data_IF_322804852688
#
_entry.id   IF_322804852688
#
_cell.length_a   1.000
_cell.length_b   1.000
_cell.length_c   1.000
_cell.angle_alpha   90.00
_cell.angle_beta   90.00
_cell.angle_gamma   90.00
#
_symmetry.space_group_name_H-M   'P 1'
#
loop_
_entity.id
_entity.type
_entity.pdbx_description
1 polymer ?
#
# COMPACT_ATOMS: atom_id res chain seq x y z
N UNK A 1 -20.63 40.06 -5.38
CA UNK A 1 -21.73 38.79 -5.68
C UNK A 1 -22.93 39.42 -5.68
N UNK A 2 -23.92 39.45 -6.43
CA UNK A 2 -25.47 39.59 -6.17
C UNK A 2 -26.22 38.31 -6.77
N UNK A 3 -27.14 37.82 -5.85
CA UNK A 3 -27.80 36.46 -5.76
C UNK A 3 -28.36 36.01 -7.48
N UNK A 4 -28.30 36.87 -8.29
CA UNK A 4 -29.05 36.34 -9.47
C UNK A 4 -27.37 35.64 -10.24
N UNK A 5 -26.22 36.08 -10.09
CA UNK A 5 -25.05 35.42 -10.49
C UNK A 5 -24.73 34.49 -9.76
N UNK A 6 -24.74 34.24 -8.66
CA UNK A 6 -25.07 33.21 -8.05
C UNK A 6 -25.79 31.64 -8.71
N UNK A 7 -27.03 32.18 -8.97
CA UNK A 7 -28.09 31.19 -9.54
C UNK A 7 -27.73 31.01 -10.75
N UNK A 8 -27.08 31.94 -11.77
CA UNK A 8 -26.61 31.58 -12.90
C UNK A 8 -25.55 30.63 -12.83
N UNK A 9 -24.40 30.71 -11.79
CA UNK A 9 -23.63 29.72 -12.00
C UNK A 9 -24.01 28.40 -11.15
N UNK A 10 -24.68 28.51 -10.09
CA UNK A 10 -25.91 27.28 -9.74
C UNK A 10 -25.92 26.37 -10.73
N UNK A 11 -26.85 26.88 -11.87
CA UNK A 11 -27.28 26.06 -13.14
C UNK A 11 -25.78 25.65 -13.71
N UNK A 12 -25.20 26.41 -14.15
CA UNK A 12 -24.32 26.19 -14.70
C UNK A 12 -23.35 24.87 -14.18
N UNK A 13 -23.03 24.68 -12.90
CA UNK A 13 -22.47 23.54 -11.99
C UNK A 13 -23.55 22.33 -12.18
N UNK A 14 -25.06 22.30 -11.75
CA UNK A 14 -26.20 21.72 -11.76
C UNK A 14 -26.03 21.00 -13.26
N UNK A 15 -26.01 21.58 -14.29
CA UNK A 15 -26.42 21.03 -15.67
C UNK A 15 -24.84 20.70 -16.38
N UNK A 16 -23.99 20.27 -16.16
CA UNK A 16 -22.53 20.32 -16.10
C UNK A 16 -21.52 20.99 -17.27
N UNK A 17 -22.01 22.43 -17.23
CA UNK A 17 -21.19 23.43 -18.25
C UNK A 17 -19.93 24.01 -17.61
N UNK A 18 -19.53 23.89 -16.28
CA UNK A 18 -18.53 24.14 -15.54
C UNK A 18 -16.94 23.01 -16.02
N UNK A 19 -16.38 23.31 -15.70
CA UNK A 19 -14.98 22.72 -15.90
C UNK A 19 -14.41 22.74 -14.58
N UNK A 20 -13.27 21.67 -14.15
CA UNK A 20 -12.69 21.69 -12.51
C UNK A 20 -11.61 22.85 -12.59
N UNK A 21 -11.03 23.50 -13.63
CA UNK A 21 -10.27 24.17 -13.47
C UNK A 21 -11.55 26.22 -13.69
N UNK A 22 -12.34 26.08 -14.09
CA UNK A 22 -13.32 26.92 -14.54
C UNK A 22 -13.98 26.74 -12.88
N UNK A 23 -14.44 26.33 -12.03
CA UNK A 23 -15.12 26.10 -10.72
C UNK A 23 -14.21 26.59 -9.50
N UNK A 24 -13.04 25.79 -10.17
CA UNK A 24 -12.17 26.28 -8.55
C UNK A 24 -11.48 27.58 -8.61
N UNK A 25 -11.49 28.10 -9.63
CA UNK A 25 -10.88 29.48 -10.17
C UNK A 25 -12.06 30.21 -9.69
N UNK A 26 -13.53 29.80 -9.92
CA UNK A 26 -14.31 31.25 -9.34
C UNK A 26 -14.36 31.00 -7.98
N UNK A 27 -14.51 29.97 -7.30
CA UNK A 27 -14.77 29.46 -6.03
C UNK A 27 -13.38 30.42 -5.39
N UNK A 28 -12.66 30.37 -5.74
CA UNK A 28 -11.16 31.13 -4.67
C UNK A 28 -11.38 32.26 -5.05
N UNK A 29 -11.97 32.69 -6.07
CA UNK A 29 -12.26 34.46 -6.13
C UNK A 29 -13.74 34.92 -5.67
N UNK A 30 -14.41 33.98 -5.14
CA UNK A 30 -15.70 34.49 -4.76
C UNK A 30 -16.22 33.54 -3.22
N UNK A 31 -15.34 32.98 -2.80
CA UNK A 31 -15.12 32.16 -1.62
C UNK A 31 -15.63 33.22 -0.46
N UNK A 32 -15.12 34.48 -0.01
CA UNK A 32 -15.40 35.16 1.03
C UNK A 32 -16.79 36.15 0.69
N UNK A 33 -17.20 36.24 -0.25
CA UNK A 33 -18.62 36.53 -0.35
C UNK A 33 -19.67 35.48 -0.06
N UNK A 34 -19.45 34.17 -0.61
CA UNK A 34 -20.12 33.21 -0.53
C UNK A 34 -20.69 32.93 0.62
N UNK A 35 -19.44 33.06 1.83
CA UNK A 35 -19.68 32.76 3.19
C UNK A 35 -20.42 33.70 3.75
N UNK A 36 -20.55 34.75 3.22
CA UNK A 36 -21.65 35.71 3.74
C UNK A 36 -23.21 35.78 3.14
N UNK A 37 -23.49 35.19 2.11
CA UNK A 37 -24.52 34.66 1.18
C UNK A 37 -25.33 33.53 1.76
N UNK A 38 -24.47 32.58 1.33
CA UNK A 38 -24.71 31.42 2.09
C UNK A 38 -25.29 30.84 3.13
N UNK A 39 -25.69 29.87 3.78
CA UNK A 39 -26.04 29.42 5.27
C UNK A 39 -25.10 28.98 5.14
N UNK A 40 -24.39 28.14 6.38
CA UNK A 40 -23.11 27.80 6.76
C UNK A 40 -22.71 26.20 6.43
N UNK A 41 -24.52 25.21 6.06
CA UNK A 41 -24.64 23.95 5.50
C UNK A 41 -24.38 23.88 4.28
N UNK A 42 -24.87 25.03 3.75
CA UNK A 42 -25.21 25.35 1.81
C UNK A 42 -23.71 25.45 1.17
N UNK A 43 -22.63 26.19 2.53
CA UNK A 43 -21.37 26.80 1.65
C UNK A 43 -20.48 25.87 1.78
N UNK A 44 -20.98 24.70 2.84
CA UNK A 44 -19.71 23.79 3.21
C UNK A 44 -20.11 22.76 1.93
N UNK A 45 -21.33 22.59 1.59
CA UNK A 45 -21.87 21.30 0.31
C UNK A 45 -21.69 21.83 -0.81
N UNK A 46 -21.25 23.60 -1.12
CA UNK A 46 -20.61 24.01 -2.26
C UNK A 46 -19.29 23.78 -2.84
N UNK A 47 -18.66 24.10 -1.12
CA UNK A 47 -17.59 24.02 -1.21
C UNK A 47 -16.41 23.05 -2.13
N UNK A 48 -15.54 23.38 -3.06
CA UNK A 48 -14.87 22.36 -3.74
C UNK A 48 -13.83 21.48 -2.30
N UNK A 49 -14.13 19.91 -2.51
CA UNK A 49 -13.37 19.62 -1.56
C UNK A 49 -11.69 19.54 -2.39
N UNK A 50 -10.64 18.50 -1.40
CA UNK A 50 -9.30 18.82 -2.12
C UNK A 50 -9.28 17.26 -2.14
N UNK A 51 -8.91 17.20 -3.45
CA UNK A 51 -8.91 15.51 -3.93
C UNK A 51 -8.15 15.52 -4.90
N UNK A 52 -7.38 13.99 -5.50
CA UNK A 52 -6.09 13.98 -5.98
C UNK A 52 -7.27 13.59 -7.68
N UNK A 53 -8.05 13.19 -7.89
CA UNK A 53 -9.16 12.85 -8.85
C UNK A 53 -9.87 14.49 -9.28
N UNK A 54 -9.23 14.79 -10.53
CA UNK A 54 -10.13 16.43 -10.61
C UNK A 54 -11.26 16.65 -10.73
N UNK A 55 -12.38 15.65 -11.18
CA UNK A 55 -13.62 15.50 -11.10
C UNK A 55 -14.47 15.60 -9.39
N UNK A 56 -13.76 14.99 -8.85
CA UNK A 56 -14.52 14.98 -7.80
C UNK A 56 -14.39 15.92 -7.07
N UNK A 57 -14.17 17.22 -6.59
CA UNK A 57 -14.05 18.43 -6.53
C UNK A 57 -15.78 19.37 -6.88
N UNK A 58 -15.74 18.74 -8.45
CA UNK A 58 -16.82 19.46 -8.98
C UNK A 58 -18.15 18.83 -8.77
N UNK A 59 -18.00 17.22 -8.75
CA UNK A 59 -19.20 16.34 -8.75
C UNK A 59 -19.91 16.90 -7.35
N UNK A 60 -18.37 17.09 -6.41
CA UNK A 60 -19.23 16.82 -4.86
C UNK A 60 -20.35 18.20 -4.88
N UNK A 61 -19.42 19.84 -5.21
CA UNK A 61 -20.08 20.88 -5.48
C UNK A 61 -21.29 21.11 -6.28
N UNK A 62 -21.68 20.59 -7.23
CA UNK A 62 -22.74 19.60 -7.74
C UNK A 62 -23.86 19.36 -7.02
N UNK A 63 -23.55 18.65 -6.39
CA UNK A 63 -24.83 18.00 -5.04
C UNK A 63 -25.60 19.34 -4.29
N UNK A 64 -24.09 20.01 -4.47
CA UNK A 64 -24.45 21.23 -3.19
C UNK A 64 -25.05 22.38 -3.89
N UNK A 65 -25.36 22.49 -5.47
CA UNK A 65 -25.68 23.47 -6.36
C UNK A 65 -27.12 22.74 -6.56
N UNK A 66 -27.22 21.41 -6.32
CA UNK A 66 -28.92 20.91 -6.95
C UNK A 66 -29.43 21.23 -5.33
N UNK A 67 -28.85 21.29 -4.32
CA UNK A 67 -29.47 21.63 -3.09
C UNK A 67 -30.04 22.43 -2.82
N UNK A 68 -29.08 23.50 -3.06
CA UNK A 68 -29.18 24.97 -3.02
C UNK A 68 -30.18 25.28 -4.40
N UNK A 69 -30.36 25.19 -5.09
CA UNK A 69 -31.64 25.31 -6.31
C UNK A 69 -33.07 24.45 -5.63
N UNK A 70 -33.14 23.81 -5.28
CA UNK A 70 -34.32 22.46 -5.26
C UNK A 70 -35.12 23.28 -3.99
N UNK A 71 -34.14 24.26 -3.13
CA UNK A 71 -34.92 24.79 -2.14
C UNK A 71 -35.26 26.40 -2.52
N UNK A 72 -34.57 26.83 -3.73
CA UNK A 72 -35.33 28.11 -4.22
C UNK A 72 -36.37 28.03 -5.02
N UNK A 73 -36.41 26.65 -5.66
CA UNK A 73 -37.88 26.52 -6.50
C UNK A 73 -37.44 26.90 -7.82
N UNK A 74 -35.80 26.77 -7.93
CA UNK A 74 -35.25 27.26 -9.20
C UNK A 74 -35.52 25.79 -10.04
N UNK A 75 -36.14 26.19 -11.08
CA UNK A 75 -35.86 24.98 -12.79
C UNK A 75 -34.83 24.49 -12.80
N UNK A 76 -34.08 23.37 -12.79
CA UNK A 76 -32.72 23.19 -13.69
C UNK A 76 -32.81 21.68 -14.02
N UNK A 77 -32.36 21.24 -14.71
CA UNK A 77 -31.38 19.50 -15.59
C UNK A 77 -30.84 18.88 -14.69
N UNK A 78 -30.48 18.09 -14.12
CA UNK A 78 -29.24 17.15 -13.76
C UNK A 78 -28.26 16.51 -14.90
N UNK A 79 -27.19 17.16 -15.10
CA UNK A 79 -26.24 16.56 -15.77
C UNK A 79 -25.81 15.57 -15.15
N UNK A 80 -25.30 14.65 -15.99
CA UNK A 80 -24.77 13.10 -15.31
C UNK A 80 -22.81 13.48 -15.92
N UNK A 81 -22.91 14.59 -16.57
CA UNK A 81 -21.46 14.58 -16.97
C UNK A 81 -20.25 14.63 -16.09
N UNK A 82 -20.21 15.30 -14.78
CA UNK A 82 -19.13 14.88 -13.84
C UNK A 82 -19.15 13.52 -13.54
N UNK A 83 -20.43 12.77 -13.11
CA UNK A 83 -19.83 11.69 -12.24
C UNK A 83 -19.38 10.36 -13.80
N UNK A 84 -19.99 10.79 -15.17
CA UNK A 84 -19.40 9.93 -15.87
C UNK A 84 -17.76 10.18 -16.28
N UNK A 85 -17.18 12.09 -16.08
CA UNK A 85 -16.28 12.12 -15.82
C UNK A 85 -15.04 11.62 -15.18
N UNK A 86 -15.34 11.60 -14.08
CA UNK A 86 -15.00 10.88 -12.27
C UNK A 86 -14.66 9.42 -12.97
N UNK A 87 -15.86 8.92 -13.38
CA UNK A 87 -15.92 7.49 -13.30
C UNK A 87 -14.74 7.29 -14.40
N UNK A 88 -14.65 7.89 -15.28
CA UNK A 88 -13.70 7.89 -16.97
C UNK A 88 -12.05 7.88 -16.19
N UNK A 89 -12.33 8.88 -15.31
CA UNK A 89 -11.00 9.37 -14.87
C UNK A 89 -10.12 8.32 -13.75
N UNK A 90 -11.35 8.04 -12.88
CA UNK A 90 -11.30 6.47 -11.93
C UNK A 90 -10.55 5.31 -12.83
N UNK A 91 -11.27 4.57 -14.13
CA UNK A 91 -10.85 3.59 -15.00
C UNK A 91 -9.50 3.81 -15.81
N UNK A 92 -9.25 5.16 -16.03
CA UNK A 92 -8.02 5.34 -16.39
C UNK A 92 -6.91 5.13 -15.58
N UNK A 93 -6.76 6.00 -14.27
CA UNK A 93 -6.09 5.53 -13.56
C UNK A 93 -6.15 4.01 -12.89
N UNK A 94 -6.70 3.50 -12.57
CA UNK A 94 -6.66 1.47 -12.43
C UNK A 94 -6.14 1.14 -13.24
N UNK A 95 -6.46 1.28 -14.71
CA UNK A 95 -5.79 0.74 -15.68
C UNK A 95 -4.08 1.23 -15.88
N UNK A 96 -3.62 2.61 -15.34
CA UNK A 96 -2.48 3.10 -15.21
C UNK A 96 -2.05 2.13 -14.23
N UNK A 97 -2.03 1.92 -13.15
CA UNK A 97 -1.99 1.03 -11.85
C UNK A 97 -2.00 -0.35 -12.09
N UNK A 98 -2.10 -0.92 -12.97
CA UNK A 98 -2.24 -1.89 -13.19
C UNK A 98 -0.76 -2.63 -14.52
N UNK A 99 -0.96 -1.27 -15.24
CA UNK A 99 0.42 -1.20 -15.80
C UNK A 99 1.52 -1.21 -15.32
N UNK A 100 1.79 0.04 -14.43
CA UNK A 100 3.00 0.20 -13.22
C UNK A 100 2.78 -0.98 -12.97
N UNK A 101 2.05 -2.00 -12.17
CA UNK A 101 2.42 -3.02 -11.87
C UNK A 101 3.34 -4.11 -12.31
N UNK A 102 2.52 -4.54 -13.87
CA UNK A 102 2.42 -5.05 -14.71
C UNK A 102 4.12 -4.85 -15.12
N UNK A 103 4.26 -3.77 -15.86
CA UNK A 103 5.88 -3.55 -15.76
C UNK A 103 6.85 -4.07 -14.28
N UNK A 104 6.61 -3.30 -13.24
CA UNK A 104 7.38 -3.41 -11.76
C UNK A 104 7.51 -5.66 -11.76
N UNK A 105 6.45 -6.23 -12.35
CA UNK A 105 6.48 -7.37 -11.80
C UNK A 105 7.25 -7.87 -13.09
N UNK A 106 7.49 -7.93 -14.43
CA UNK A 106 8.37 -8.03 -15.00
C UNK A 106 9.98 -7.48 -15.18
N UNK A 107 9.89 -6.16 -14.82
CA UNK A 107 11.84 -5.79 -14.30
C UNK A 107 11.90 -6.64 -13.42
N UNK A 108 10.87 -7.11 -11.93
CA UNK A 108 11.02 -8.39 -10.99
C UNK A 108 12.06 -9.44 -11.30
N UNK A 109 11.55 -10.07 -12.22
CA UNK A 109 11.55 -11.45 -12.77
C UNK A 109 12.12 -11.34 -13.87
N UNK A 110 13.02 -10.36 -14.12
CA UNK A 110 13.80 -10.04 -14.62
C UNK A 110 15.26 -10.67 -13.88
N UNK A 111 15.44 -9.89 -13.04
CA UNK A 111 16.38 -9.58 -12.05
C UNK A 111 16.30 -10.40 -11.46
N UNK A 112 15.29 -11.33 -10.78
CA UNK A 112 15.27 -12.28 -9.36
C UNK A 112 14.74 -13.48 -10.61
N UNK A 113 15.11 -13.97 -11.16
CA UNK A 113 14.44 -15.49 -12.07
C UNK A 113 14.15 -16.66 -11.44
N UNK A 114 15.50 -16.84 -10.38
CA UNK A 114 15.50 -18.22 -9.35
C UNK A 114 14.53 -18.35 -8.28
N UNK A 115 13.82 -16.54 -7.99
CA UNK A 115 13.24 -16.67 -6.74
C UNK A 115 12.24 -16.60 -7.44
N UNK A 116 11.24 -16.29 -8.50
CA UNK A 116 10.23 -16.66 -9.09
C UNK A 116 9.93 -18.05 -9.96
N UNK A 117 10.92 -18.71 -9.95
CA UNK A 117 10.70 -20.32 -9.99
C UNK A 117 10.58 -20.90 -8.50
N UNK A 118 11.28 -20.54 -7.88
CA UNK A 118 10.92 -21.58 -6.95
C UNK A 118 10.25 -21.49 -5.66
N UNK A 119 9.74 -19.83 -6.12
CA UNK A 119 8.67 -18.97 -4.49
C UNK A 119 8.27 -17.75 -5.93
N UNK A 120 6.62 -18.53 -6.66
CA UNK A 120 5.99 -17.65 -7.16
C UNK A 120 5.40 -16.80 -6.83
N UNK A 121 4.57 -17.60 -5.74
CA UNK A 121 3.62 -16.27 -4.91
C UNK A 121 3.67 -15.55 -4.08
N UNK A 122 4.96 -15.84 -3.30
CA UNK A 122 5.85 -14.98 -3.04
C UNK A 122 6.49 -13.47 -3.77
N UNK A 123 7.39 -14.23 -4.64
CA UNK A 123 8.05 -13.61 -5.69
C UNK A 123 6.61 -11.94 -6.35
N UNK A 124 5.54 -12.82 -6.54
CA UNK A 124 4.78 -11.72 -6.99
C UNK A 124 4.02 -11.03 -6.21
N UNK A 125 3.58 -11.27 -4.39
CA UNK A 125 3.45 -10.46 -3.69
C UNK A 125 4.71 -9.54 -3.31
N UNK A 126 5.89 -9.74 -3.15
CA UNK A 126 6.68 -8.84 -3.13
C UNK A 126 6.88 -8.07 -4.15
N UNK A 127 6.97 -8.28 -5.57
CA UNK A 127 7.17 -7.59 -6.45
C UNK A 127 5.98 -6.14 -6.76
N UNK A 128 4.84 -6.81 -5.81
CA UNK A 128 3.87 -5.56 -5.96
C UNK A 128 4.29 -4.56 -4.74
N UNK A 129 4.64 -4.90 -3.16
CA UNK A 129 4.88 -4.22 -2.13
C UNK A 129 6.22 -3.45 -2.23
N UNK A 130 7.30 -3.69 -3.12
CA UNK A 130 8.68 -2.88 -3.26
C UNK A 130 8.32 -1.68 -3.63
N UNK A 131 8.88 -1.07 -2.56
CA UNK A 131 9.10 0.37 -2.46
C UNK A 131 10.12 0.71 -3.18
N UNK A 132 10.85 1.95 -3.70
CA UNK A 132 12.22 2.38 -3.97
C UNK A 132 12.81 1.94 -2.76
N UNK A 133 12.72 2.17 -1.71
CA UNK A 133 13.92 2.15 -0.41
C UNK A 133 14.20 0.91 -0.27
N UNK A 134 13.27 0.03 -0.86
CA UNK A 134 13.18 -1.78 -0.74
C UNK A 134 14.74 -1.89 -1.09
N UNK A 135 15.04 -2.94 -0.41
CA UNK A 135 16.70 -3.68 -0.68
C UNK A 135 16.49 -5.04 -1.08
N UNK A 136 17.15 -6.08 -1.81
CA UNK A 136 16.62 -7.23 -2.36
C UNK A 136 18.44 -7.74 -2.51
N UNK A 137 19.02 -7.98 -1.88
CA UNK A 137 20.84 -8.44 -1.87
C UNK A 137 20.54 -9.86 -2.99
N UNK A 138 21.58 -9.77 -3.69
CA UNK A 138 22.14 -10.60 -4.17
C UNK A 138 22.39 -11.92 -3.93
N UNK A 139 22.13 -12.95 -4.35
CA UNK A 139 22.74 -14.24 -3.48
C UNK A 139 23.73 -14.62 -2.90
N UNK A 140 23.85 -14.85 -1.94
CA UNK A 140 24.79 -15.63 -0.64
C UNK A 140 25.94 -16.78 -1.80
N UNK A 141 26.78 -16.66 -1.42
CA UNK A 141 27.77 -18.05 -1.27
C UNK A 141 27.81 -19.29 -0.60
N UNK A 142 27.51 -20.53 -1.17
CA UNK A 142 28.13 -21.45 -0.05
C UNK A 142 28.96 -20.84 1.06
N UNK A 143 30.01 -19.99 1.12
CA UNK A 143 31.11 -19.75 1.75
C UNK A 143 30.53 -18.52 2.82
N UNK A 144 29.83 -17.61 2.49
CA UNK A 144 29.18 -16.74 2.94
C UNK A 144 27.89 -17.67 4.02
N UNK A 145 27.40 -18.54 3.53
CA UNK A 145 26.61 -18.74 4.06
C UNK A 145 27.24 -19.97 5.66
N UNK A 146 28.35 -20.65 5.15
CA UNK A 146 29.02 -21.48 5.93
C UNK A 146 29.61 -20.92 7.24
N UNK A 147 30.27 -19.58 6.47
CA UNK A 147 30.94 -18.49 7.49
C UNK A 147 29.87 -18.19 8.45
N UNK A 148 28.96 -17.79 8.10
CA UNK A 148 27.66 -17.02 9.28
C UNK A 148 27.21 -18.51 9.96
N UNK A 149 27.25 -19.75 9.25
CA UNK A 149 27.07 -20.53 10.38
C UNK A 149 27.76 -21.00 11.39
N UNK A 150 29.49 -20.91 11.17
CA UNK A 150 30.31 -20.75 11.96
C UNK A 150 30.66 -20.10 13.32
N UNK A 151 30.06 -18.64 12.53
CA UNK A 151 29.59 -17.71 13.55
C UNK A 151 29.02 -17.89 14.81
N UNK A 152 27.72 -18.38 14.08
CA UNK A 152 26.58 -18.78 15.49
C UNK A 152 26.50 -19.87 16.02
N UNK A 153 27.56 -20.74 15.56
CA UNK A 153 27.40 -22.00 15.85
C UNK A 153 26.46 -22.80 15.84
N UNK A 154 25.83 -22.58 14.45
CA UNK A 154 24.35 -22.72 13.81
C UNK A 154 23.99 -23.89 12.86
N UNK A 155 24.07 -24.87 12.50
CA UNK A 155 23.70 -25.44 11.37
C UNK A 155 22.28 -24.81 10.53
N UNK A 156 21.98 -23.69 9.74
CA UNK A 156 20.96 -23.61 9.08
C UNK A 156 20.10 -25.10 8.16
N UNK A 157 18.71 -25.30 8.62
CA UNK A 157 17.85 -25.90 7.69
C UNK A 157 18.07 -25.72 6.15
N UNK A 158 18.18 -26.97 5.55
CA UNK A 158 18.66 -26.61 4.29
C UNK A 158 17.53 -26.01 3.20
N UNK A 159 16.64 -26.08 3.50
CA UNK A 159 15.61 -24.91 2.91
C UNK A 159 15.66 -23.35 3.08
N UNK A 160 16.68 -22.78 4.28
CA UNK A 160 16.66 -21.53 5.16
C UNK A 160 18.16 -21.64 3.67
N UNK A 161 18.87 -22.13 3.90
CA UNK A 161 20.17 -22.27 2.98
C UNK A 161 20.10 -22.17 1.46
N UNK A 162 18.87 -22.80 0.94
CA UNK A 162 18.46 -22.96 -0.36
C UNK A 162 17.85 -21.19 -0.55
N UNK A 163 17.17 -20.94 0.29
CA UNK A 163 16.88 -19.54 0.44
C UNK A 163 17.67 -18.01 0.24
N UNK A 164 18.82 -18.58 0.99
CA UNK A 164 19.74 -17.90 0.51
C UNK A 164 20.92 -17.76 -0.47
N UNK A 165 20.60 -18.94 -0.99
CA UNK A 165 21.42 -18.83 -1.96
C UNK A 165 20.63 -18.36 -3.51
N UNK A 166 19.71 -17.85 -2.81
CA UNK A 166 18.65 -16.77 -4.25
C UNK A 166 18.75 -15.90 -3.09
N UNK A 167 18.95 -15.47 -2.52
CA UNK A 167 19.14 -13.84 -2.14
C UNK A 167 19.56 -14.01 -0.74
N UNK A 168 20.49 -12.87 -0.46
CA UNK A 168 21.12 -12.99 0.70
C UNK A 168 20.68 -12.22 1.64
N UNK A 169 19.64 -11.62 1.34
CA UNK A 169 18.76 -10.91 2.04
C UNK A 169 17.39 -9.95 1.54
N UNK A 170 16.06 -9.78 2.26
CA UNK A 170 15.20 -9.04 1.64
C UNK A 170 15.05 -8.10 2.44
N UNK A 171 14.73 -6.79 2.33
CA UNK A 171 14.52 -6.19 3.05
C UNK A 171 13.40 -4.63 2.88
N UNK A 172 11.72 -5.07 3.13
CA UNK A 172 10.75 -4.66 3.03
C UNK A 172 10.35 -3.60 4.12
N UNK A 173 9.63 -2.26 3.94
CA UNK A 173 9.50 -1.65 4.51
C UNK A 173 8.62 -1.35 5.21
N UNK A 174 7.46 -2.90 4.47
CA UNK A 174 5.99 -2.98 4.94
C UNK A 174 6.48 -3.98 6.36
N UNK A 175 7.32 -4.18 6.63
CA UNK A 175 8.01 -5.47 8.00
C UNK A 175 8.10 -6.56 8.14
N UNK A 176 8.66 -6.82 6.73
CA UNK A 176 9.36 -8.08 5.61
C UNK A 176 11.07 -7.94 5.68
N UNK A 177 11.79 -8.33 6.98
CA UNK A 177 13.33 -8.51 6.95
C UNK A 177 13.59 -9.45 7.02
N UNK A 178 14.66 -10.27 6.29
CA UNK A 178 15.45 -11.24 6.08
C UNK A 178 16.71 -11.21 5.46
N UNK A 179 17.55 -11.41 6.49
CA UNK A 179 19.05 -11.31 6.24
C UNK A 179 20.14 -12.08 6.67
N UNK A 180 20.71 -13.20 5.88
CA UNK A 180 22.05 -13.76 6.59
C UNK A 180 23.16 -12.94 7.33
N UNK A 181 23.04 -11.98 7.25
CA UNK A 181 24.34 -11.21 8.20
C UNK A 181 24.06 -10.50 9.12
N UNK A 182 22.08 -9.88 9.28
CA UNK A 182 21.47 -9.78 10.09
C UNK A 182 20.90 -10.86 11.46
N UNK A 183 21.35 -12.18 10.70
CA UNK A 183 21.00 -13.51 11.89
C UNK A 183 21.86 -13.36 13.16
N UNK A 184 21.63 -13.65 14.10
CA UNK A 184 21.66 -13.58 15.42
C UNK A 184 21.38 -14.83 16.43
N UNK A 185 22.02 -14.86 17.92
CA UNK A 185 21.50 -15.63 18.25
C UNK A 185 20.39 -14.81 19.48
N UNK A 186 19.65 -15.52 19.99
CA UNK A 186 18.39 -15.36 20.93
C UNK A 186 17.95 -16.14 22.03
N UNK A 187 18.06 -16.03 23.29
CA UNK A 187 17.59 -16.97 24.40
C UNK A 187 15.95 -16.25 25.05
N UNK A 188 15.09 -17.20 24.47
CA UNK A 188 13.64 -16.80 25.24
C UNK A 188 13.20 -18.01 26.24
N UNK A 189 13.09 -17.12 27.38
CA UNK A 189 12.57 -18.35 28.07
C UNK A 189 13.47 -19.69 28.75
N UNK A 190 14.66 -19.21 28.20
CA UNK A 190 15.85 -20.10 28.28
C UNK A 190 15.97 -21.30 27.39
N UNK A 191 15.45 -20.84 26.45
CA UNK A 191 15.92 -21.69 24.95
C UNK A 191 16.30 -20.76 23.98
N UNK A 192 18.06 -21.86 23.28
CA UNK A 192 18.46 -20.80 22.12
C UNK A 192 17.69 -21.09 20.93
N UNK A 193 17.65 -19.74 20.58
CA UNK A 193 17.48 -19.26 19.01
C UNK A 193 17.95 -18.76 17.89
N UNK A 194 18.01 -19.22 16.88
CA UNK A 194 19.03 -18.22 15.91
C UNK A 194 17.56 -17.33 15.03
N UNK A 195 17.73 -16.24 15.39
CA UNK A 195 17.08 -15.14 14.32
C UNK A 195 16.90 -15.34 13.00
N UNK A 196 16.59 -15.57 12.35
CA UNK A 196 16.49 -15.68 11.02
C UNK A 196 15.97 -13.71 9.98
N UNK A 197 15.28 -12.74 11.48
CA UNK A 197 14.88 -11.69 10.85
C UNK A 197 13.95 -11.26 11.40
N UNK A 198 13.14 -10.31 10.78
CA UNK A 198 11.74 -9.41 11.05
C UNK A 198 10.73 -9.80 10.51
N UNK A 199 9.81 -9.82 11.44
CA UNK A 199 7.88 -10.10 10.69
C UNK A 199 7.15 -9.37 11.65
N UNK A 200 6.74 -8.17 11.52
CA UNK A 200 6.02 -7.48 12.20
C UNK A 200 4.42 -7.82 11.99
N UNK A 201 4.19 -8.47 11.99
CA UNK A 201 2.60 -9.70 11.56
C UNK A 201 2.04 -8.81 13.10
N UNK A 202 2.40 -8.73 14.10
CA UNK A 202 1.56 -8.06 15.05
C UNK A 202 1.97 -7.03 16.12
N UNK A 203 3.33 -6.93 16.40
CA UNK A 203 3.91 -5.94 16.21
C UNK A 203 5.52 -5.22 15.61
N UNK A 204 5.45 -3.98 15.74
CA UNK A 204 6.88 -3.64 15.16
C UNK A 204 8.34 -4.26 15.91
N UNK A 205 8.80 -4.80 15.19
CA UNK A 205 10.37 -5.73 15.98
C UNK A 205 9.58 -7.25 16.16
N UNK A 206 8.79 -7.89 15.53
CA UNK A 206 8.52 -8.98 16.23
C UNK A 206 9.57 -10.00 15.18
N UNK A 207 9.88 -11.13 15.53
CA UNK A 207 10.91 -11.52 15.18
C UNK A 207 10.73 -13.32 14.25
N UNK A 208 11.47 -13.59 13.70
CA UNK A 208 11.32 -15.27 13.26
C UNK A 208 12.42 -15.74 13.82
N UNK A 209 12.20 -16.73 13.89
CA UNK A 209 13.41 -17.93 14.79
C UNK A 209 13.27 -19.06 14.17
N UNK A 210 14.34 -19.85 14.70
CA UNK A 210 14.97 -20.96 14.08
C UNK A 210 15.58 -21.59 15.33
N UNK A 211 15.21 -23.02 15.38
CA UNK A 211 15.74 -23.88 16.49
C UNK A 211 16.79 -24.85 15.70
N UNK A 212 17.65 -25.33 16.50
CA UNK A 212 18.60 -26.13 16.13
C UNK A 212 18.08 -27.29 15.83
N UNK A 213 18.46 -28.04 14.59
CA UNK A 213 17.83 -29.35 14.16
C UNK A 213 16.50 -29.03 13.98
N UNK A 214 15.94 -28.26 13.50
CA UNK A 214 14.52 -27.95 13.28
C UNK A 214 14.29 -27.36 11.85
N UNK A 215 13.24 -27.80 11.10
CA UNK A 215 12.80 -26.76 9.87
C UNK A 215 11.94 -26.11 10.13
N UNK A 216 11.24 -26.16 11.54
CA UNK A 216 10.26 -25.27 12.18
C UNK A 216 10.71 -23.68 12.43
N UNK A 217 9.51 -23.05 11.13
CA UNK A 217 10.09 -21.36 11.77
C UNK A 217 8.78 -21.35 12.74
N UNK A 218 9.51 -20.90 13.68
CA UNK A 218 9.03 -20.04 15.44
C UNK A 218 8.56 -18.44 14.89
N UNK A 219 7.44 -17.89 15.32
CA UNK A 219 7.15 -16.32 15.58
C UNK A 219 7.61 -16.26 17.34
N UNK A 220 8.46 -14.73 17.16
CA UNK A 220 8.05 -14.41 18.57
C UNK A 220 7.36 -12.99 18.76
N UNK A 221 6.43 -12.95 19.33
CA UNK A 221 5.61 -11.65 19.22
C UNK A 221 6.43 -10.69 20.77
N UNK A 222 6.74 -9.93 20.29
CA UNK A 222 7.94 -9.39 21.97
C UNK A 222 7.22 -8.46 22.82
N UNK A 223 6.47 -7.95 22.22
CA UNK A 223 5.77 -7.24 23.09
C UNK A 223 4.70 -8.43 23.94
N UNK A 224 4.09 -9.65 23.62
CA UNK A 224 3.45 -10.31 24.21
C UNK A 224 4.71 -11.04 25.41
N UNK A 225 5.83 -11.09 24.47
CA UNK A 225 7.11 -11.93 25.43
C UNK A 225 6.88 -13.41 24.87
N UNK A 226 6.31 -13.78 23.73
CA UNK A 226 5.25 -15.34 23.25
C UNK A 226 6.10 -15.52 22.01
N UNK A 227 6.55 -16.93 22.44
CA UNK A 227 6.91 -17.34 21.18
C UNK A 227 5.46 -18.87 20.82
N UNK A 228 6.02 -19.05 19.52
CA UNK A 228 4.79 -19.65 18.86
C UNK A 228 5.19 -20.13 17.21
N UNK A 229 4.57 -21.47 17.11
CA UNK A 229 4.91 -22.13 16.05
C UNK A 229 3.78 -21.37 14.79
N UNK A 230 5.22 -20.88 14.05
CA UNK A 230 4.32 -20.33 12.73
C UNK A 230 3.85 -21.23 11.51
N UNK A 231 4.81 -21.86 10.94
CA UNK A 231 4.87 -22.65 10.13
C UNK A 231 6.08 -23.70 10.01
N UNK A 232 5.39 -24.97 9.22
CA UNK A 232 6.35 -26.12 8.81
C UNK A 232 8.12 -25.74 8.45
N UNK A 233 8.24 -24.54 7.33
CA UNK A 233 9.42 -24.64 6.71
C UNK A 233 9.49 -23.47 5.80
N UNK A 234 10.88 -23.34 5.33
CA UNK A 234 10.77 -21.66 4.60
C UNK A 234 9.95 -21.87 3.77
N UNK A 235 9.33 -22.75 2.95
CA UNK A 235 8.23 -22.83 1.62
C UNK A 235 7.34 -22.34 2.27
N UNK A 236 6.66 -22.90 3.36
CA UNK A 236 5.05 -22.26 3.97
C UNK A 236 5.48 -20.96 4.13
N UNK A 237 6.61 -20.55 4.87
CA UNK A 237 6.96 -19.19 5.22
C UNK A 237 6.54 -18.19 4.27
N UNK A 238 7.56 -18.23 3.17
CA UNK A 238 7.66 -17.54 1.89
C UNK A 238 6.39 -17.78 1.20
N UNK A 239 5.66 -18.73 1.01
CA UNK A 239 4.34 -19.17 -0.07
C UNK A 239 3.45 -18.82 0.10
N UNK A 240 3.18 -18.89 1.67
CA UNK A 240 1.50 -18.71 2.42
C UNK A 240 1.39 -17.37 3.84
N UNK A 241 2.88 -17.40 4.35
CA UNK A 241 2.35 -16.43 5.39
C UNK A 241 3.35 -14.78 4.66
N UNK A 242 4.23 -14.99 4.75
CA UNK A 242 4.72 -13.56 4.21
C UNK A 242 3.95 -13.40 2.42
N UNK A 243 3.40 -14.10 2.00
CA UNK A 243 3.17 -13.82 0.19
C UNK A 243 1.55 -13.44 1.09
N UNK A 244 1.05 -14.16 2.16
CA UNK A 244 -0.30 -13.36 1.87
C UNK A 244 -0.25 -11.30 2.87
N UNK A 245 0.56 -11.68 3.44
CA UNK A 245 0.77 -10.74 4.71
C UNK A 245 1.08 -9.56 3.24
N UNK A 246 2.15 -9.26 2.72
CA UNK A 246 2.56 -9.09 1.39
C UNK A 246 1.23 -8.26 0.85
N UNK A 247 0.50 -9.32 0.61
CA UNK A 247 -1.06 -9.06 -0.26
C UNK A 247 -2.03 -8.06 0.59
N UNK A 248 -1.80 -8.19 1.70
CA UNK A 248 -3.25 -7.34 2.66
C UNK A 248 -2.83 -6.21 3.19
N UNK A 249 -1.51 -5.97 2.83
CA UNK A 249 -0.87 -4.46 2.63
C UNK A 249 -2.00 -3.89 1.76
#
# INVERSE_FOLDING_TARGET
>A
MNSEVLAIKLLDLAEGRETPESWRSWWDEHEPELENLLSRGEFLKLKPCRHDFRWVPVLTSQKGAIAILEKSGTAFEVSNLYQERYLAELDAFCKEQERVQRKKQKEFKANNPELFCRYPKFSKALAKALEPSDEIQPAATEEQIASQESVLDFTLPAQVREFFLLTAGIQVSTGVILSLSGMFDLTIHGERYCVLGEFWKEADGDQLLLRPGEETIWYYAHEQDKVKRLCNDMTELLEKKLARYLNEQ
#
